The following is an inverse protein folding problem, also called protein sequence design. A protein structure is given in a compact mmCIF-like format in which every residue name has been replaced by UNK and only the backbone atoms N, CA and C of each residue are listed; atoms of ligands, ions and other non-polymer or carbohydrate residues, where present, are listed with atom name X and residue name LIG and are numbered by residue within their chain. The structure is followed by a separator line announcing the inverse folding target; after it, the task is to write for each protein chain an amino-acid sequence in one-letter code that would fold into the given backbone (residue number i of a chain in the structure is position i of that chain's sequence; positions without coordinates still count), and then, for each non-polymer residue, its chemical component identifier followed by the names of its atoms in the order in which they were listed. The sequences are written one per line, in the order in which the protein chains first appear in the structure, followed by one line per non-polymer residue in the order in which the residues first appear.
data_IF_587507815565
#
_entry.id   IF_587507815565
#
_cell.length_a   1.000
_cell.length_b   1.000
_cell.length_c   1.000
_cell.angle_alpha   90.00
_cell.angle_beta   90.00
_cell.angle_gamma   90.00
#
_symmetry.space_group_name_H-M   'P 1'
#
loop_
_entity.id
_entity.type
_entity.pdbx_description
1 polymer ?
#
# COMPACT_ATOMS: atom_id res chain seq x y z
N UNK A 1 28.56 -12.55 40.33
CA UNK A 1 28.32 -14.04 39.72
C UNK A 1 27.75 -14.95 41.37
N UNK A 2 26.54 -15.41 41.22
CA UNK A 2 26.67 -16.38 40.03
C UNK A 2 25.43 -15.98 38.46
N UNK A 3 25.16 -16.20 37.47
CA UNK A 3 25.29 -17.39 36.09
C UNK A 3 25.15 -18.61 36.78
N UNK A 4 23.53 -18.49 36.27
CA UNK A 4 22.66 -19.89 36.20
C UNK A 4 22.82 -20.01 34.58
N UNK A 5 23.41 -21.17 33.82
CA UNK A 5 22.63 -21.15 33.11
C UNK A 5 22.04 -22.32 33.12
N UNK A 6 20.87 -21.96 32.39
CA UNK A 6 19.96 -23.59 31.94
C UNK A 6 19.51 -23.36 30.73
N UNK A 7 20.08 -23.88 29.34
CA UNK A 7 19.48 -25.08 28.30
C UNK A 7 17.57 -24.73 28.12
N UNK A 8 17.63 -23.46 27.10
CA UNK A 8 16.38 -23.95 25.72
C UNK A 8 17.23 -23.39 25.04
N UNK A 9 18.18 -24.18 24.16
CA UNK A 9 17.89 -23.61 22.73
C UNK A 9 16.92 -23.08 22.10
N UNK A 10 17.09 -21.51 22.27
CA UNK A 10 15.43 -20.72 21.55
C UNK A 10 15.96 -21.27 20.42
N UNK A 11 15.10 -21.50 19.32
CA UNK A 11 15.31 -21.37 18.14
C UNK A 11 14.96 -20.03 18.05
N UNK A 12 15.75 -19.31 17.65
CA UNK A 12 16.25 -17.84 17.06
C UNK A 12 16.39 -18.01 16.06
N UNK A 13 16.06 -18.29 15.15
CA UNK A 13 15.78 -18.07 13.41
C UNK A 13 15.42 -17.03 13.62
N UNK A 14 15.40 -15.64 13.18
CA UNK A 14 15.46 -14.26 13.07
C UNK A 14 13.95 -14.45 12.32
N UNK A 15 12.98 -14.03 12.66
CA UNK A 15 11.78 -13.90 11.86
C UNK A 15 11.87 -13.29 10.08
N UNK A 16 12.10 -13.40 9.18
CA UNK A 16 11.80 -13.23 7.86
C UNK A 16 10.85 -12.46 7.50
N UNK A 17 10.74 -11.20 7.36
CA UNK A 17 9.64 -10.55 6.83
C UNK A 17 9.33 -9.80 5.68
N UNK A 18 8.75 -10.38 5.03
CA UNK A 18 8.34 -10.25 3.14
C UNK A 18 6.63 -9.76 3.25
N UNK A 19 6.40 -8.74 4.20
CA UNK A 19 5.11 -8.53 4.00
C UNK A 19 4.79 -6.59 4.31
N UNK A 20 5.96 -6.48 3.74
CA UNK A 20 5.99 -5.03 3.72
C UNK A 20 5.12 -3.65 2.98
N UNK A 21 4.30 -4.52 2.25
CA UNK A 21 3.17 -3.70 1.54
C UNK A 21 1.45 -3.80 2.37
N UNK A 22 1.91 -4.83 3.58
CA UNK A 22 1.04 -4.42 4.90
C UNK A 22 0.84 -3.40 5.49
N UNK A 23 2.25 -3.35 6.14
CA UNK A 23 2.86 -2.49 7.07
C UNK A 23 4.58 -2.64 6.75
N UNK A 24 5.00 -1.50 7.52
CA UNK A 24 6.37 -1.76 7.84
C UNK A 24 6.79 -1.16 9.03
N UNK A 25 8.48 -1.98 9.48
CA UNK A 25 8.76 -1.19 10.77
C UNK A 25 9.25 -0.34 10.37
N UNK A 26 9.06 0.57 12.02
CA UNK A 26 9.31 2.21 11.92
C UNK A 26 11.20 2.19 11.92
N UNK A 27 11.85 3.17 10.93
CA UNK A 27 13.43 2.87 10.81
C UNK A 27 13.37 3.59 12.44
N UNK A 28 14.74 3.02 12.62
CA UNK A 28 15.10 3.96 14.16
C UNK A 28 15.17 5.40 14.12
N UNK A 29 15.93 5.90 13.21
CA UNK A 29 15.89 7.02 12.99
C UNK A 29 14.71 7.88 12.94
N UNK A 30 13.57 7.64 12.47
CA UNK A 30 11.94 8.19 12.53
C UNK A 30 11.63 7.99 14.23
N UNK A 31 11.55 7.11 15.03
CA UNK A 31 11.45 6.73 15.93
C UNK A 31 12.24 7.75 17.00
N UNK A 32 13.70 7.78 16.97
CA UNK A 32 14.39 8.90 17.22
C UNK A 32 13.75 10.38 17.56
N UNK A 33 13.06 10.55 15.79
CA UNK A 33 12.83 11.67 15.72
C UNK A 33 11.33 12.26 16.25
N UNK A 34 10.37 11.36 16.47
CA UNK A 34 9.36 11.11 17.23
C UNK A 34 9.50 11.28 18.39
N UNK A 35 10.21 10.35 19.65
CA UNK A 35 10.40 10.31 20.80
C UNK A 35 10.20 11.90 21.73
N UNK A 36 11.18 12.70 21.30
CA UNK A 36 10.89 14.03 21.65
C UNK A 36 9.41 14.17 22.31
N UNK A 37 8.66 14.51 21.08
CA UNK A 37 7.18 15.27 20.92
C UNK A 37 6.15 14.36 21.88
N UNK A 38 6.78 13.07 22.59
CA UNK A 38 5.94 12.03 23.46
C UNK A 38 6.45 12.42 25.11
N UNK A 39 7.62 12.87 25.19
CA UNK A 39 8.14 13.40 26.44
C UNK A 39 8.27 14.41 26.99
N UNK A 40 9.41 15.51 25.92
CA UNK A 40 10.06 16.61 26.77
C UNK A 40 9.15 17.80 25.62
N UNK A 41 8.82 17.26 24.83
CA UNK A 41 7.77 18.78 24.17
C UNK A 41 6.40 18.37 23.36
N UNK A 42 5.71 17.79 24.24
CA UNK A 42 4.27 17.46 23.77
C UNK A 42 2.88 18.22 23.91
N UNK A 43 3.27 19.32 24.02
CA UNK A 43 2.61 20.81 23.93
C UNK A 43 1.60 20.78 22.60
N UNK A 44 0.19 21.56 23.10
CA UNK A 44 -0.20 21.55 21.91
C UNK A 44 0.07 22.72 21.24
N UNK A 45 0.48 22.58 19.86
CA UNK A 45 0.84 23.58 19.31
C UNK A 45 -0.68 24.77 18.34
N UNK A 46 -1.36 25.16 19.30
CA UNK A 46 -2.50 25.38 18.96
C UNK A 46 -2.12 26.97 19.80
N UNK A 47 -1.15 26.59 21.23
CA UNK A 47 -0.97 27.44 21.90
C UNK A 47 -0.50 28.97 22.18
N UNK A 48 -0.65 29.26 22.56
CA UNK A 48 0.59 30.90 22.48
C UNK A 48 1.20 30.92 23.53
N UNK A 49 1.93 29.72 24.18
CA UNK A 49 3.31 29.67 25.06
C UNK A 49 4.76 29.45 23.99
N UNK A 50 5.35 29.89 24.11
CA UNK A 50 7.40 29.35 23.95
C UNK A 50 7.53 28.11 23.25
N UNK A 51 6.76 27.42 24.17
CA UNK A 51 6.91 25.49 23.93
C UNK A 51 6.31 25.26 22.65
N UNK A 52 4.68 25.93 22.80
CA UNK A 52 4.02 25.50 21.28
C UNK A 52 4.84 25.91 20.12
N UNK A 53 5.66 27.03 19.89
CA UNK A 53 6.67 27.49 18.82
C UNK A 53 6.96 26.35 18.50
N UNK A 54 7.89 26.41 19.43
CA UNK A 54 8.48 25.27 18.76
C UNK A 54 8.19 23.56 18.29
N UNK A 55 7.32 23.35 18.82
CA UNK A 55 6.50 22.02 18.13
C UNK A 55 5.41 22.51 16.82
N UNK A 56 5.25 23.59 16.44
CA UNK A 56 4.59 24.36 15.36
C UNK A 56 5.99 24.47 14.16
N UNK A 57 7.00 24.63 14.86
CA UNK A 57 7.94 24.53 13.67
C UNK A 57 8.08 23.45 13.44
N UNK A 58 8.32 22.48 14.12
CA UNK A 58 8.33 20.83 13.88
C UNK A 58 7.82 20.51 12.95
N UNK A 59 6.19 20.91 13.30
CA UNK A 59 5.15 20.23 12.47
C UNK A 59 5.30 20.66 10.88
N UNK A 60 5.92 22.53 10.79
CA UNK A 60 6.40 22.65 9.35
C UNK A 60 7.40 22.32 8.76
N UNK A 61 8.10 21.52 9.19
CA UNK A 61 9.19 20.72 8.78
C UNK A 61 8.74 19.80 8.19
N UNK A 62 7.67 19.04 8.66
CA UNK A 62 7.38 17.93 8.85
C UNK A 62 6.58 17.79 7.35
N UNK A 63 5.54 18.73 6.98
CA UNK A 63 5.05 19.09 5.47
C UNK A 63 5.76 19.77 4.95
N UNK A 64 6.98 20.43 4.85
CA UNK A 64 8.11 20.73 3.97
C UNK A 64 8.97 18.93 3.45
N UNK A 65 9.09 18.30 4.22
CA UNK A 65 9.78 17.07 4.05
C UNK A 65 9.32 16.19 3.07
N UNK A 66 7.90 15.79 3.34
CA UNK A 66 6.44 15.40 3.10
C UNK A 66 6.33 15.74 1.91
N UNK A 67 6.40 17.17 1.36
CA UNK A 67 6.42 17.73 -0.04
C UNK A 67 6.94 17.46 -0.60
N UNK A 68 8.36 17.73 -0.51
CA UNK A 68 9.89 17.24 -0.84
C UNK A 68 9.47 16.31 -1.54
N UNK A 69 9.15 14.92 -1.23
CA UNK A 69 9.07 13.57 -1.36
C UNK A 69 8.05 13.46 -2.68
N UNK A 70 7.06 14.12 -2.81
CA UNK A 70 6.44 14.24 -3.92
C UNK A 70 6.64 15.53 -5.05
N UNK A 71 7.88 16.24 -4.95
CA UNK A 71 7.89 17.61 -5.48
C UNK A 71 6.36 18.41 -5.38
N UNK A 72 6.48 18.85 -4.19
CA UNK A 72 4.88 19.26 -3.89
C UNK A 72 5.57 20.70 -3.02
N UNK A 73 4.82 21.89 -2.85
CA UNK A 73 4.88 22.72 -1.79
C UNK A 73 3.97 22.24 -0.40
N UNK A 74 5.00 23.09 0.08
CA UNK A 74 4.31 22.58 2.23
C UNK A 74 2.85 22.61 1.95
N UNK A 75 2.28 24.19 1.87
CA UNK A 75 1.30 24.35 1.45
C UNK A 75 0.03 23.47 1.17
N UNK A 76 0.30 22.71 0.35
CA UNK A 76 -0.38 21.71 -0.50
C UNK A 76 -1.05 20.28 -0.18
N UNK A 77 -0.04 20.26 1.56
CA UNK A 77 -0.23 19.23 2.26
C UNK A 77 -1.08 19.19 3.27
N UNK A 78 -1.78 18.28 3.79
CA UNK A 78 -2.68 17.81 4.94
C UNK A 78 -2.44 16.87 5.80
N UNK A 79 -2.14 17.25 6.71
CA UNK A 79 -1.58 16.25 7.56
C UNK A 79 -3.00 15.12 8.07
N UNK A 80 -3.21 13.71 7.90
CA UNK A 80 -4.75 13.07 8.25
C UNK A 80 -4.11 11.44 9.27
N UNK A 81 -4.96 11.28 9.93
CA UNK A 81 -4.99 9.74 10.71
C UNK A 81 -4.43 8.61 10.53
N UNK A 82 -4.26 8.96 8.88
CA UNK A 82 -3.70 7.35 8.09
C UNK A 82 -4.54 7.40 6.55
N UNK A 83 -3.75 6.97 5.14
CA UNK A 83 -3.96 6.68 4.43
C UNK A 83 -5.77 6.64 3.77
N UNK A 84 -6.38 5.97 4.74
CA UNK A 84 -7.87 5.58 4.62
C UNK A 84 -8.72 6.94 4.98
N UNK A 85 -8.48 7.91 5.49
CA UNK A 85 -8.70 9.15 5.90
C UNK A 85 -8.92 10.26 4.83
N UNK A 86 -7.32 9.79 4.29
CA UNK A 86 -7.00 10.82 3.23
C UNK A 86 -7.45 10.36 1.74
N UNK A 87 -7.92 9.46 1.48
CA UNK A 87 -8.85 8.65 0.46
C UNK A 87 -10.68 9.18 0.38
N UNK A 88 -10.70 8.97 2.37
CA UNK A 88 -12.11 9.06 2.48
C UNK A 88 -12.46 10.95 2.08
N UNK A 89 -11.40 11.49 3.01
CA UNK A 89 -11.43 13.12 2.54
C UNK A 89 -11.31 13.30 0.87
N UNK A 90 -10.90 12.99 -0.01
CA UNK A 90 -10.98 13.39 -0.99
C UNK A 90 -12.16 13.08 -1.38
N UNK A 91 -12.56 11.94 -2.01
CA UNK A 91 -13.92 11.40 -2.56
C UNK A 91 -14.92 11.86 -1.58
N UNK A 92 -15.34 12.17 -0.50
CA UNK A 92 -15.84 13.29 -0.04
C UNK A 92 -16.25 14.49 -0.31
N UNK A 93 -15.21 15.25 -1.08
CA UNK A 93 -14.78 16.86 -1.03
C UNK A 93 -15.65 16.47 -2.72
N UNK A 94 -15.19 15.43 -3.44
CA UNK A 94 -15.10 15.83 -4.93
C UNK A 94 -16.75 15.15 -4.82
N UNK A 95 -17.35 14.22 -4.49
CA UNK A 95 -18.90 13.39 -4.30
C UNK A 95 -19.50 15.04 -3.85
N UNK A 96 -19.30 15.88 -3.30
CA UNK A 96 -19.79 16.94 -2.78
C UNK A 96 -19.58 18.43 -3.65
N UNK A 97 -19.05 18.08 -4.79
CA UNK A 97 -18.72 19.18 -5.69
C UNK A 97 -20.16 19.05 -6.71
N UNK A 98 -21.09 20.37 -6.48
CA UNK A 98 -22.38 20.90 -7.30
C UNK A 98 -22.06 20.74 -8.85
N UNK A 99 -22.64 19.25 -9.27
CA UNK A 99 -21.76 18.85 -10.71
C UNK A 99 -23.54 18.56 -11.40
N UNK A 100 -23.40 18.81 -12.97
CA UNK A 100 -24.39 18.34 -13.78
C UNK A 100 -24.52 17.19 -13.97
N UNK A 101 -23.76 16.67 -13.12
CA UNK A 101 -23.25 14.60 -13.13
C UNK A 101 -23.04 13.97 -11.82
N UNK A 102 -23.02 13.06 -11.71
CA UNK A 102 -23.03 11.68 -10.22
C UNK A 102 -21.84 10.72 -10.61
N UNK A 103 -21.35 10.61 -11.43
CA UNK A 103 -20.39 9.93 -12.28
C UNK A 103 -19.35 9.41 -11.81
N UNK A 104 -18.79 8.41 -11.04
CA UNK A 104 -17.30 8.50 -10.64
C UNK A 104 -17.02 7.44 -11.47
N UNK A 105 -15.63 7.56 -12.06
CA UNK A 105 -14.42 6.56 -12.56
C UNK A 105 -13.78 6.42 -11.71
N UNK A 106 -13.44 4.96 -11.55
CA UNK A 106 -12.61 4.30 -10.90
C UNK A 106 -12.21 3.18 -11.56
N UNK A 107 -11.05 2.34 -10.28
CA UNK A 107 -10.08 0.90 -11.49
C UNK A 107 -11.06 0.10 -10.14
N UNK A 108 -10.82 -1.07 -11.12
CA UNK A 108 -11.48 -2.81 -10.71
C UNK A 108 -10.74 -3.34 -9.48
N UNK A 109 -9.64 -2.05 -9.49
CA UNK A 109 -8.31 -2.90 -8.52
C UNK A 109 -8.02 -1.80 -7.82
N UNK A 110 -8.44 -1.47 -7.20
CA UNK A 110 -8.58 -0.03 -6.27
C UNK A 110 -8.40 -0.63 -4.66
N UNK A 111 -8.31 -0.17 -3.46
CA UNK A 111 -8.00 -0.57 -2.70
C UNK A 111 -9.69 -0.64 -2.14
N UNK A 112 -9.76 -1.25 -0.78
CA UNK A 112 -11.33 -1.43 -0.09
C UNK A 112 -11.63 -0.01 0.45
N UNK A 113 -10.57 0.93 0.77
CA UNK A 113 -10.71 2.47 1.10
C UNK A 113 -11.59 2.84 0.17
N UNK A 114 -11.45 2.67 -1.07
CA UNK A 114 -11.95 3.31 -2.15
C UNK A 114 -13.63 2.74 -2.53
N UNK A 115 -13.09 1.65 -3.07
CA UNK A 115 -14.69 0.71 -3.20
C UNK A 115 -15.35 1.24 -2.34
N UNK A 116 -15.18 1.10 -1.13
CA UNK A 116 -16.38 0.69 0.17
C UNK A 116 -17.02 2.26 -0.02
N UNK A 117 -16.17 2.93 -0.06
CA UNK A 117 -16.49 4.49 0.17
C UNK A 117 -17.39 4.99 -1.38
N UNK A 118 -16.79 4.34 -2.77
CA UNK A 118 -17.75 4.45 -3.94
C UNK A 118 -19.03 3.97 -3.79
N UNK A 119 -18.83 2.78 -3.38
CA UNK A 119 -20.19 1.96 -2.93
C UNK A 119 -21.44 2.95 -1.94
N UNK A 120 -20.85 3.26 -0.82
CA UNK A 120 -21.55 3.92 0.05
C UNK A 120 -22.25 5.44 -0.79
N UNK A 121 -21.40 6.13 -1.57
CA UNK A 121 -21.81 7.16 -2.23
C UNK A 121 -22.67 6.98 -3.32
N UNK A 122 -23.02 5.90 -3.84
CA UNK A 122 -24.07 5.10 -4.60
C UNK A 122 -24.95 5.26 -4.46
N UNK A 123 -25.11 4.18 -2.62
CA UNK A 123 -26.44 3.70 -2.02
C UNK A 123 -26.67 4.50 -1.27
N UNK A 124 -25.97 6.17 -0.64
CA UNK A 124 -26.46 7.26 -0.04
C UNK A 124 -27.00 8.53 -0.82
N UNK A 125 -25.38 8.81 -1.66
CA UNK A 125 -25.99 10.15 -2.94
C UNK A 125 -26.18 9.84 -4.06
N UNK A 126 -26.94 8.69 -4.46
CA UNK A 126 -27.43 8.62 -5.75
C UNK A 126 -26.46 8.54 -6.55
N UNK A 127 -24.90 8.95 -6.82
CA UNK A 127 -23.88 8.52 -7.46
C UNK A 127 -24.03 7.41 -8.06
N UNK A 128 -23.49 7.55 -9.31
CA UNK A 128 -23.25 6.30 -10.24
C UNK A 128 -21.83 5.94 -10.21
N UNK A 129 -20.87 4.27 -10.53
CA UNK A 129 -19.75 4.47 -10.66
C UNK A 129 -19.61 3.44 -12.04
N UNK A 130 -18.58 3.73 -13.14
CA UNK A 130 -17.75 3.25 -13.83
C UNK A 130 -16.31 2.26 -13.43
N UNK A 131 -15.98 1.23 -13.47
CA UNK A 131 -15.17 0.51 -12.82
C UNK A 131 -14.26 0.09 -13.78
N UNK A 132 -13.34 0.49 -14.49
CA UNK A 132 -12.45 0.28 -15.08
C UNK A 132 -11.80 -0.60 -15.38
N UNK A 133 -11.63 -1.64 -16.09
CA UNK A 133 -10.43 -2.90 -16.09
C UNK A 133 -9.21 -2.58 -16.62
N UNK A 134 -8.48 -4.02 -15.61
CA UNK A 134 -6.73 -3.63 -16.69
C UNK A 134 -7.00 -4.47 -17.49
N UNK A 135 -5.38 -4.48 -18.04
CA UNK A 135 -5.39 -6.11 -18.86
C UNK A 135 -4.61 -7.09 -18.00
N UNK A 136 -4.07 -8.35 -18.91
CA UNK A 136 -3.54 -9.41 -17.61
C UNK A 136 -1.93 -9.38 -16.86
N UNK A 137 -1.55 -8.08 -17.21
CA UNK A 137 -0.37 -7.16 -16.63
C UNK A 137 -0.63 -6.58 -15.55
N UNK A 138 -2.17 -6.07 -15.16
CA UNK A 138 -2.47 -5.25 -14.15
C UNK A 138 -2.51 -4.25 -14.33
N UNK A 139 -2.17 -3.60 -15.23
CA UNK A 139 -2.45 -1.60 -15.89
C UNK A 139 -3.44 -1.57 -16.49
N UNK A 140 -3.80 -0.35 -15.92
CA UNK A 140 -5.48 -0.12 -16.80
C UNK A 140 -5.53 -0.08 -18.22
N UNK A 141 -6.62 0.01 -18.56
CA UNK A 141 -7.07 -0.22 -20.05
C UNK A 141 -7.63 1.53 -20.05
N UNK A 142 -6.59 2.38 -21.27
CA UNK A 142 -6.26 3.56 -20.84
C UNK A 142 -7.70 3.97 -21.78
N UNK A 143 -7.94 2.75 -22.96
CA UNK A 143 -8.76 2.88 -24.04
C UNK A 143 -10.23 3.43 -23.49
N UNK A 144 -10.47 2.22 -22.59
CA UNK A 144 -11.86 1.88 -21.70
C UNK A 144 -11.46 3.18 -20.62
N UNK A 145 -10.67 3.41 -20.41
CA UNK A 145 -10.85 4.37 -19.33
C UNK A 145 -11.09 5.76 -20.02
N UNK A 146 -10.80 6.11 -21.03
CA UNK A 146 -10.89 7.57 -22.10
C UNK A 146 -12.67 7.63 -22.30
N UNK A 147 -13.25 6.31 -22.67
CA UNK A 147 -14.41 6.40 -22.89
C UNK A 147 -15.00 6.26 -21.22
N UNK A 148 -15.17 6.35 -20.20
CA UNK A 148 -15.55 5.94 -19.49
C UNK A 148 -15.24 7.58 -18.67
N UNK A 149 -14.06 8.38 -19.16
CA UNK A 149 -14.36 9.77 -18.91
C UNK A 149 -15.48 10.78 -19.23
N UNK A 150 -16.46 10.02 -20.37
CA UNK A 150 -17.49 10.74 -20.77
C UNK A 150 -18.79 10.83 -19.78
N UNK A 151 -18.94 12.04 -19.46
CA UNK A 151 -20.14 12.19 -18.27
C UNK A 151 -19.85 12.23 -16.71
N UNK A 152 -18.09 12.04 -16.76
CA UNK A 152 -17.78 11.79 -15.12
C UNK A 152 -17.51 13.03 -14.44
N UNK A 153 -18.19 12.89 -13.14
CA UNK A 153 -18.09 14.09 -12.45
C UNK A 153 -16.64 14.12 -11.20
N UNK A 154 -15.82 12.95 -11.31
CA UNK A 154 -14.76 12.84 -10.77
C UNK A 154 -13.88 11.34 -11.40
N UNK A 155 -12.82 11.62 -10.79
CA UNK A 155 -11.93 10.17 -11.50
C UNK A 155 -11.03 9.83 -9.73
N UNK A 156 -10.61 8.71 -9.68
CA UNK A 156 -10.39 7.96 -8.74
C UNK A 156 -8.99 6.95 -9.14
N UNK A 157 -7.89 7.10 -9.30
CA UNK A 157 -7.15 5.55 -9.66
C UNK A 157 -5.96 5.92 -8.99
N UNK A 158 -5.42 4.14 -8.52
CA UNK A 158 -4.86 3.62 -7.54
C UNK A 158 -3.12 4.15 -8.48
N UNK A 159 -2.14 4.55 -7.98
CA UNK A 159 -0.96 4.72 -8.20
C UNK A 159 -0.27 3.04 -8.81
N UNK A 160 0.20 2.36 -7.73
CA UNK A 160 0.51 1.13 -7.62
C UNK A 160 -0.33 0.81 -6.59
N UNK A 161 -0.45 -1.09 -7.19
CA UNK A 161 -1.18 -1.94 -6.64
C UNK A 161 -0.52 -2.49 -5.51
N UNK A 162 -1.75 -2.73 -4.40
CA UNK A 162 -0.75 -3.02 -3.22
C UNK A 162 -0.82 -4.73 -3.15
N UNK A 163 -1.54 -5.38 -3.92
CA UNK A 163 -0.97 -7.18 -4.05
C UNK A 163 0.02 -6.96 -4.91
N UNK A 164 0.31 -6.42 -6.39
CA UNK A 164 0.74 -6.85 -7.45
C UNK A 164 2.00 -6.14 -7.70
N UNK A 165 2.17 -4.81 -7.12
CA UNK A 165 2.98 -3.63 -7.39
C UNK A 165 2.80 -3.08 -8.50
N UNK A 166 1.99 -3.81 -8.98
CA UNK A 166 1.91 -2.93 -10.61
C UNK A 166 1.32 -1.30 -10.69
N UNK A 167 2.45 -0.36 -11.54
CA UNK A 167 2.61 0.80 -11.35
C UNK A 167 1.31 1.02 -12.31
N UNK A 168 0.38 1.97 -12.39
CA UNK A 168 -0.53 2.27 -12.85
C UNK A 168 0.20 3.70 -14.32
N UNK A 169 -0.87 4.01 -15.18
CA UNK A 169 -0.28 5.02 -16.08
C UNK A 169 -0.99 6.28 -15.61
N UNK A 170 -0.50 6.75 -14.67
CA UNK A 170 -0.89 7.65 -14.18
C UNK A 170 -0.75 9.11 -14.70
N UNK A 171 0.18 8.99 -15.14
CA UNK A 171 0.92 10.63 -15.88
C UNK A 171 -0.34 10.80 -17.40
N UNK A 172 -0.59 9.31 -17.75
CA UNK A 172 -1.80 9.37 -19.14
C UNK A 172 -2.69 9.76 -18.91
N UNK A 173 -3.47 8.87 -17.50
CA UNK A 173 -4.94 8.95 -16.70
C UNK A 173 -5.05 10.35 -16.30
N UNK A 174 -3.99 11.03 -15.32
CA UNK A 174 -4.37 12.09 -15.21
C UNK A 174 -4.42 13.54 -16.41
N UNK A 175 -3.31 13.24 -17.38
CA UNK A 175 -3.62 14.11 -18.39
C UNK A 175 -5.02 14.30 -19.10
N UNK A 176 -5.52 12.93 -19.22
CA UNK A 176 -6.76 12.55 -20.16
C UNK A 176 -7.96 13.16 -19.34
N UNK A 177 -7.69 13.19 -17.79
CA UNK A 177 -9.05 13.49 -16.64
C UNK A 177 -8.82 14.90 -17.03
N UNK A 178 -7.59 16.17 -16.96
CA UNK A 178 -7.43 16.94 -16.90
C UNK A 178 -7.92 17.58 -18.42
N UNK A 179 -7.71 17.04 -19.64
CA UNK A 179 -8.30 17.65 -20.63
C UNK A 179 -9.98 17.97 -20.87
N UNK A 180 -10.53 16.78 -20.11
CA UNK A 180 -12.21 16.70 -20.53
C UNK A 180 -11.90 17.70 -19.04
N UNK A 181 -11.49 18.31 -18.16
CA UNK A 181 -12.05 19.44 -17.05
C UNK A 181 -12.31 18.49 -15.83
N UNK A 182 -12.27 17.04 -15.84
CA UNK A 182 -12.54 16.36 -14.79
C UNK A 182 -11.67 16.37 -13.39
N UNK A 183 -12.02 16.17 -12.61
CA UNK A 183 -11.05 16.42 -10.77
C UNK A 183 -10.51 15.20 -11.18
N UNK A 184 -9.01 14.72 -10.47
CA UNK A 184 -8.43 13.34 -10.20
C UNK A 184 -7.67 13.15 -9.05
N UNK A 185 -8.12 11.94 -8.12
CA UNK A 185 -7.61 11.46 -7.01
C UNK A 185 -6.78 10.51 -7.51
N UNK A 186 -5.81 10.71 -6.93
CA UNK A 186 -4.96 9.04 -6.81
C UNK A 186 -4.48 8.43 -5.62
N UNK A 187 -4.98 7.37 -5.23
CA UNK A 187 -4.16 6.59 -3.85
C UNK A 187 -3.11 5.37 -4.13
N UNK A 188 -1.96 6.93 -4.02
CA UNK A 188 -0.43 6.73 -4.17
C UNK A 188 0.17 6.14 -2.94
N UNK A 189 -0.89 5.29 -2.18
CA UNK A 189 0.09 4.83 -0.50
C UNK A 189 0.40 3.75 -0.66
N UNK A 190 0.98 3.26 -1.87
CA UNK A 190 1.69 1.88 -1.91
C UNK A 190 3.14 2.14 -3.21
N UNK A 191 2.80 3.61 -3.76
CA UNK A 191 3.86 4.26 -4.53
C UNK A 191 4.75 5.12 -3.75
N UNK A 192 4.40 6.17 -2.96
CA UNK A 192 5.14 7.50 -1.95
C UNK A 192 6.15 6.25 -1.66
N UNK A 193 7.19 6.93 -1.37
CA UNK A 193 8.50 6.22 -1.32
C UNK A 193 9.51 5.39 -1.62
N UNK A 194 8.34 4.16 -2.73
CA UNK A 194 8.95 3.27 -3.32
C UNK A 194 9.73 3.82 -4.72
N UNK A 195 8.61 4.74 -5.35
CA UNK A 195 8.98 5.05 -6.64
C UNK A 195 8.86 7.07 -6.95
N UNK A 196 9.97 7.50 -7.64
CA UNK A 196 9.95 8.39 -7.81
C UNK A 196 8.07 9.35 -7.94
N UNK A 197 7.96 10.58 -7.67
CA UNK A 197 6.86 10.52 -7.82
C UNK A 197 7.05 12.38 -7.97
N UNK A 198 6.46 12.91 -8.65
CA UNK A 198 6.64 13.99 -9.16
C UNK A 198 4.96 15.54 -9.02
N UNK A 199 4.23 15.54 -8.48
CA UNK A 199 3.01 16.26 -8.84
C UNK A 199 3.52 17.20 -9.48
N UNK A 200 4.35 17.98 -9.77
CA UNK A 200 4.37 19.18 -10.71
C UNK A 200 3.67 18.84 -12.20
N UNK A 201 4.94 17.55 -12.83
CA UNK A 201 4.81 16.74 -13.87
C UNK A 201 3.43 16.34 -13.98
N UNK A 202 2.64 15.25 -13.10
CA UNK A 202 1.83 14.30 -13.36
C UNK A 202 0.66 14.97 -12.73
N UNK A 203 0.01 15.71 -13.58
CA UNK A 203 -1.44 16.52 -13.26
C UNK A 203 -2.57 16.03 -12.36
N UNK A 204 -2.56 15.32 -11.43
CA UNK A 204 -3.29 15.01 -9.89
C UNK A 204 -4.02 16.01 -8.98
N UNK A 205 -5.02 15.91 -9.15
CA UNK A 205 -5.84 17.14 -7.94
C UNK A 205 -5.36 16.98 -6.41
N UNK A 206 -5.42 15.69 -6.66
CA UNK A 206 -5.58 14.86 -4.85
C UNK A 206 -4.64 13.99 -4.80
N UNK A 207 -3.32 13.47 -4.02
CA UNK A 207 -2.93 12.38 -3.69
C UNK A 207 -3.09 11.92 -2.26
N UNK A 208 -3.06 10.44 -2.00
CA UNK A 208 -3.47 10.14 -0.67
C UNK A 208 -2.31 9.15 -0.27
N UNK A 209 -1.70 9.92 0.87
CA UNK A 209 -0.30 9.08 1.66
C UNK A 209 -0.65 8.49 3.04
N UNK A 210 -0.20 7.24 3.13
CA UNK A 210 0.55 6.62 4.42
C UNK A 210 1.52 6.18 4.63
N UNK A 211 1.79 6.91 6.76
CA UNK A 211 3.15 6.55 6.36
C UNK A 211 3.67 5.83 6.89
N UNK A 212 3.13 4.36 7.39
CA UNK A 212 3.38 2.74 7.77
C UNK A 212 3.69 1.95 6.63
N UNK A 213 3.45 2.84 5.36
CA UNK A 213 3.90 2.30 3.92
C UNK A 213 5.60 2.12 3.89
N UNK A 214 6.31 3.34 4.13
CA UNK A 214 7.39 3.75 4.26
C UNK A 214 8.00 3.92 5.33
N UNK A 215 8.06 3.36 6.49
CA UNK A 215 8.82 3.63 7.44
C UNK A 215 8.32 5.05 8.52
N UNK A 216 7.59 4.60 8.93
CA UNK A 216 6.89 5.48 9.65
C UNK A 216 5.76 4.75 10.53
N UNK A 217 5.43 5.27 11.44
CA UNK A 217 4.09 4.70 12.63
C UNK A 217 3.11 4.73 11.86
N UNK A 218 2.20 3.60 12.66
CA UNK A 218 0.87 3.63 12.26
C UNK A 218 -0.08 4.94 12.58
N UNK A 219 -1.05 5.26 11.81
CA UNK A 219 -1.93 6.51 12.75
C UNK A 219 -1.55 7.77 12.44
N UNK A 220 -0.54 7.53 11.35
CA UNK A 220 -0.39 8.75 10.31
C UNK A 220 -0.41 9.11 8.96
N UNK A 221 -0.93 10.07 8.16
CA UNK A 221 -1.07 9.87 6.77
C UNK A 221 -0.21 11.23 6.39
N UNK A 222 -0.99 11.47 5.34
CA UNK A 222 -1.01 13.06 4.55
C UNK A 222 -2.18 12.64 3.18
N UNK A 223 -2.53 14.17 2.93
CA UNK A 223 -3.18 14.34 1.41
C UNK A 223 -2.65 14.99 0.92
N UNK A 224 -2.17 15.37 -0.03
CA UNK A 224 -1.37 16.38 -1.50
C UNK A 224 -3.28 16.75 -1.63
N UNK A 225 -3.16 18.33 -1.79
CA UNK A 225 -4.39 18.72 -2.46
C UNK A 225 -3.51 19.79 -3.30
N UNK A 226 -3.52 19.55 -4.43
CA UNK A 226 -3.31 20.67 -5.55
C UNK A 226 -3.36 22.02 -5.54
N UNK A 227 -2.60 23.35 -5.14
CA UNK A 227 -2.83 24.91 -5.13
C UNK A 227 -3.92 25.62 -6.25
N UNK A 228 -4.62 26.01 -5.66
CA UNK A 228 -5.81 26.91 -6.45
C UNK A 228 -6.98 25.64 -6.06
N UNK A 229 -7.10 24.79 -6.04
CA UNK A 229 -8.14 23.36 -5.36
C UNK A 229 -8.78 24.34 -4.34
N UNK A 230 -10.43 24.68 -4.38
CA UNK A 230 -11.37 24.53 -2.85
C UNK A 230 -10.98 23.12 -2.30
N UNK A 231 -11.32 23.06 -0.78
CA UNK A 231 -11.64 21.78 -0.40
C UNK A 231 -12.41 22.13 0.74
N UNK A 232 -13.49 21.28 0.87
CA UNK A 232 -14.08 21.66 2.47
C UNK A 232 -13.65 20.45 2.74
N UNK A 233 -13.40 20.35 4.23
CA UNK A 233 -12.57 19.28 5.12
C UNK A 233 -13.93 18.40 5.91
N UNK A 234 -13.84 17.05 5.49
CA UNK A 234 -14.17 15.90 6.31
C UNK A 234 -14.53 15.60 7.87
N UNK A 235 -13.67 16.29 8.23
CA UNK A 235 -13.43 16.65 9.54
C UNK A 235 -12.97 18.29 10.11
N UNK A 236 -14.46 18.38 10.93
CA UNK A 236 -14.77 19.72 10.98
C UNK A 236 -14.75 20.04 12.85
N UNK A 237 -14.30 21.08 13.17
CA UNK A 237 -13.93 21.97 14.09
C UNK A 237 -12.76 23.25 14.09
N UNK A 238 -11.81 22.84 15.05
CA UNK A 238 -11.26 23.88 15.82
C UNK A 238 -10.39 24.81 14.61
N UNK A 239 -9.80 24.11 13.11
CA UNK A 239 -9.43 24.74 12.07
C UNK A 239 -8.09 24.65 12.16
N UNK A 240 -7.33 23.36 12.34
CA UNK A 240 -5.95 22.86 12.20
C UNK A 240 -5.94 22.52 10.77
N UNK A 241 -4.62 22.23 10.31
CA UNK A 241 -4.31 21.95 8.84
C UNK A 241 -5.07 23.30 8.14
N UNK A 242 -4.79 24.77 8.39
CA UNK A 242 -5.36 25.82 7.46
C UNK A 242 -7.24 25.19 7.35
N UNK A 243 -7.48 24.82 8.40
CA UNK A 243 -8.93 24.25 8.06
C UNK A 243 -9.46 23.45 7.60
N UNK A 244 -8.35 22.54 6.70
CA UNK A 244 -8.27 21.09 6.03
C UNK A 244 -9.03 20.11 6.94
N UNK A 245 -8.27 20.16 7.84
CA UNK A 245 -8.59 18.97 8.91
C UNK A 245 -8.55 19.07 10.20
N UNK A 246 -9.57 19.11 10.66
CA UNK A 246 -9.54 19.71 12.44
C UNK A 246 -9.26 18.48 13.70
N UNK A 247 -9.00 18.91 14.71
CA UNK A 247 -8.30 18.13 15.71
C UNK A 247 -6.89 18.06 15.80
N UNK A 248 -6.81 18.45 17.24
CA UNK A 248 -5.13 18.49 17.93
C UNK A 248 -4.03 17.70 16.87
N UNK A 249 -3.09 18.08 16.24
CA UNK A 249 -2.22 17.19 15.60
C UNK A 249 -1.95 16.44 16.25
N UNK A 250 -2.09 15.74 15.67
CA UNK A 250 -0.39 14.33 16.38
C UNK A 250 0.88 14.78 16.07
N UNK A 251 1.36 15.62 16.59
CA UNK A 251 2.57 15.98 16.21
C UNK A 251 3.56 14.74 16.53
N UNK A 252 4.03 13.84 17.11
CA UNK A 252 5.29 12.91 17.36
C UNK A 252 5.01 12.31 15.69
N UNK A 253 3.72 11.95 15.72
CA UNK A 253 2.75 10.94 13.92
C UNK A 253 3.70 11.81 12.87
N UNK A 254 3.93 13.11 13.00
CA UNK A 254 3.58 14.20 11.94
C UNK A 254 5.19 14.37 11.80
N UNK A 255 6.06 14.99 12.68
CA UNK A 255 7.30 14.33 12.44
C UNK A 255 7.82 13.13 11.95
N UNK A 256 7.05 12.14 12.77
CA UNK A 256 7.61 10.87 12.18
C UNK A 256 7.48 10.82 10.79
N UNK A 257 6.60 10.87 10.59
CA UNK A 257 5.69 10.77 8.52
C UNK A 257 6.95 11.63 8.11
N UNK A 258 6.92 13.06 8.17
CA UNK A 258 8.60 14.07 7.89
C UNK A 258 9.81 13.09 7.21
N UNK A 259 10.18 12.59 8.85
CA UNK A 259 11.29 12.03 9.10
C UNK A 259 11.41 11.18 8.15
N UNK A 260 10.47 9.88 8.07
CA UNK A 260 10.12 8.70 7.02
C UNK A 260 10.07 9.19 5.66
N UNK A 261 9.51 10.71 5.26
CA UNK A 261 9.67 11.23 3.74
C UNK A 261 10.90 11.91 3.17
N UNK A 262 11.64 12.29 4.30
CA UNK A 262 13.23 12.46 3.99
C UNK A 262 14.00 11.51 3.94
N UNK A 263 13.89 10.28 4.58
CA UNK A 263 14.74 8.93 4.15
C UNK A 263 14.58 8.82 3.22
N UNK A 264 13.37 8.64 2.97
CA UNK A 264 12.82 7.75 1.63
C UNK A 264 13.13 8.55 0.54
N UNK A 265 13.29 9.98 0.49
CA UNK A 265 13.26 10.77 -0.43
C UNK A 265 15.02 10.34 -0.69
N UNK A 266 15.86 10.41 -0.17
CA UNK A 266 16.72 10.49 -0.11
C UNK A 266 17.61 8.71 -0.89
N UNK A 267 16.88 7.80 -0.52
CA UNK A 267 17.17 6.58 -0.94
C UNK A 267 16.54 6.74 -2.74
N UNK A 268 15.40 7.30 -2.68
CA UNK A 268 15.26 7.48 -3.98
C UNK A 268 16.37 7.89 -4.77
N UNK A 269 16.58 9.33 -4.38
CA UNK A 269 17.48 9.97 -4.96
C UNK A 269 19.25 9.24 -5.21
N UNK A 270 19.44 8.42 -4.38
CA UNK A 270 20.60 7.80 -4.06
C UNK A 270 20.77 6.82 -5.24
N UNK A 271 20.00 5.55 -5.25
CA UNK A 271 19.48 4.34 -6.02
C UNK A 271 17.92 4.18 -6.82
N UNK A 272 17.58 5.03 -7.00
CA UNK A 272 16.16 4.71 -7.04
C UNK A 272 15.63 3.32 -6.21
N UNK A 273 16.00 2.51 -5.56
CA UNK A 273 15.75 1.28 -4.39
C UNK A 273 16.18 0.33 -5.56
N UNK A 274 17.23 0.62 -6.77
CA UNK A 274 17.76 -0.47 -7.25
C UNK A 274 18.35 -1.53 -6.26
N UNK A 275 19.00 -1.77 -5.23
CA UNK A 275 19.18 -2.07 -4.15
C UNK A 275 18.28 -3.20 -3.96
N UNK A 276 16.86 -2.84 -3.71
CA UNK A 276 16.03 -3.37 -3.28
C UNK A 276 15.38 -4.25 -4.04
N UNK A 277 15.30 -3.93 -6.07
CA UNK A 277 14.87 -4.59 -7.21
C UNK A 277 16.05 -5.62 -7.43
N UNK A 278 17.26 -5.79 -7.01
CA UNK A 278 18.19 -7.34 -7.03
C UNK A 278 17.58 -7.88 -6.18
N UNK A 279 17.58 -7.34 -5.10
CA UNK A 279 16.88 -8.82 -3.83
C UNK A 279 15.44 -9.12 -4.52
N UNK A 280 14.70 -8.24 -4.84
CA UNK A 280 13.58 -8.77 -5.47
C UNK A 280 13.56 -9.75 -7.09
N UNK A 281 14.26 -9.47 -7.45
CA UNK A 281 14.66 -10.40 -8.79
C UNK A 281 15.64 -11.31 -8.73
N UNK A 282 16.64 -11.59 -7.53
CA UNK A 282 17.38 -12.67 -7.03
C UNK A 282 16.45 -13.66 -6.35
N UNK A 283 15.45 -13.12 -5.38
CA UNK A 283 13.90 -14.19 -5.28
C UNK A 283 13.15 -14.65 -6.23
N UNK A 284 12.77 -13.91 -6.92
CA UNK A 284 12.14 -14.61 -8.36
C UNK A 284 12.95 -15.28 -8.89
N UNK A 285 14.04 -15.14 -9.40
CA UNK A 285 14.86 -16.14 -10.61
C UNK A 285 15.55 -17.35 -9.91
N UNK A 286 15.38 -17.61 -8.33
CA UNK A 286 15.85 -18.45 -7.51
C UNK A 286 14.45 -19.20 -7.65
N UNK A 287 13.27 -18.93 -6.72
CA UNK A 287 12.00 -19.43 -7.18
C UNK A 287 11.78 -19.92 -8.16
N UNK A 288 11.98 -19.40 -9.23
CA UNK A 288 11.50 -19.81 -10.65
C UNK A 288 12.10 -21.32 -11.22
N UNK A 289 13.58 -21.11 -11.07
CA UNK A 289 14.62 -21.88 -10.80
C UNK A 289 14.67 -23.38 -10.17
N UNK A 290 14.38 -23.14 -8.80
CA UNK A 290 14.07 -24.32 -7.61
C UNK A 290 12.83 -24.87 -7.57
N UNK A 291 11.95 -24.11 -8.12
CA UNK A 291 10.22 -24.95 -8.03
C UNK A 291 9.60 -24.86 -9.05
N UNK A 292 9.18 -25.95 -9.40
CA UNK A 292 8.43 -26.37 -10.66
C UNK A 292 7.18 -25.64 -10.49
N UNK A 293 6.60 -24.35 -11.69
CA UNK A 293 5.24 -24.37 -11.71
C UNK A 293 4.83 -23.20 -10.61
N UNK A 294 5.72 -22.39 -10.26
CA UNK A 294 5.78 -20.79 -10.24
C UNK A 294 5.46 -20.10 -11.36
N UNK A 295 4.73 -19.32 -11.09
CA UNK A 295 4.13 -18.31 -12.43
C UNK A 295 4.08 -16.58 -11.85
N UNK A 296 4.76 -15.73 -12.00
CA UNK A 296 4.74 -14.29 -11.83
C UNK A 296 3.46 -13.99 -12.27
N UNK A 297 3.00 -12.71 -11.56
CA UNK A 297 2.07 -12.76 -11.48
C UNK A 297 1.97 -10.77 -11.86
N UNK A 298 1.17 -9.96 -12.95
CA UNK A 298 0.75 -8.50 -13.08
C UNK A 298 2.48 -8.06 -13.70
N UNK A 299 2.59 -6.70 -14.83
CA UNK A 299 3.26 -6.38 -15.32
C UNK A 299 5.10 -6.40 -14.84
N UNK A 300 6.02 -7.14 -15.44
CA UNK A 300 7.43 -7.13 -14.74
C UNK A 300 8.26 -6.08 -15.47
N UNK A 301 7.51 -4.98 -15.87
CA UNK A 301 8.16 -3.79 -16.46
C UNK A 301 7.55 -2.52 -15.22
N UNK A 302 6.51 -2.63 -15.38
CA UNK A 302 5.69 -1.38 -14.87
C UNK A 302 5.13 -2.07 -13.41
N UNK A 303 6.44 -2.02 -12.35
CA UNK A 303 6.20 -2.71 -11.00
C UNK A 303 7.11 -1.74 -9.58
N UNK A 304 6.64 -1.78 -8.30
CA UNK A 304 7.46 -1.44 -7.68
C UNK A 304 8.61 -2.03 -7.28
N UNK A 305 9.72 -1.85 -6.84
CA UNK A 305 11.30 -2.27 -6.50
C UNK A 305 10.98 -3.24 -5.67
N UNK A 306 10.21 -3.20 -4.99
CA UNK A 306 10.36 -4.57 -3.91
C UNK A 306 9.00 -5.59 -3.33
N UNK A 307 7.97 -5.36 -4.75
CA UNK A 307 7.03 -6.89 -4.61
C UNK A 307 7.53 -7.70 -5.69
N UNK A 308 7.08 -8.90 -5.33
CA UNK A 308 6.61 -10.18 -5.95
C UNK A 308 5.30 -10.93 -5.80
N UNK A 309 4.65 -10.89 -7.21
CA UNK A 309 3.67 -11.63 -6.56
C UNK A 309 3.77 -12.92 -7.73
N UNK A 310 3.24 -14.06 -7.23
CA UNK A 310 3.98 -15.52 -7.55
C UNK A 310 2.73 -16.42 -7.39
N UNK A 311 2.01 -17.14 -8.18
CA UNK A 311 1.33 -18.65 -7.62
C UNK A 311 2.02 -19.56 -8.12
N UNK A 312 1.72 -20.30 -7.21
CA UNK A 312 2.54 -21.88 -7.26
C UNK A 312 1.43 -22.57 -6.91
N UNK A 313 1.68 -23.76 -8.46
CA UNK A 313 0.87 -24.78 -8.99
C UNK A 313 0.80 -25.86 -8.43
N UNK A 314 -0.50 -26.33 -7.76
CA UNK A 314 -0.60 -27.56 -7.08
C UNK A 314 -0.47 -27.57 -5.64
N UNK A 315 -0.46 -25.79 -4.78
CA UNK A 315 -0.47 -25.37 -3.64
C UNK A 315 -1.67 -24.46 -3.47
N UNK A 316 -2.48 -24.38 -2.37
CA UNK A 316 -2.99 -23.91 -1.51
C UNK A 316 -2.38 -22.36 -0.96
N UNK A 317 -2.62 -20.91 -0.52
CA UNK A 317 -1.89 -20.18 -0.58
C UNK A 317 -2.45 -19.98 0.87
N UNK A 318 -3.39 -20.64 1.78
CA UNK A 318 -3.78 -20.62 3.03
C UNK A 318 -2.55 -21.61 3.62
N UNK A 319 -2.26 -22.85 3.11
CA UNK A 319 -1.76 -23.90 3.64
C UNK A 319 -0.03 -23.37 3.26
N UNK A 320 0.25 -22.80 2.46
CA UNK A 320 1.87 -21.84 2.29
C UNK A 320 2.19 -21.03 3.73
N UNK A 321 1.29 -20.23 3.80
CA UNK A 321 1.40 -19.17 4.77
C UNK A 321 1.16 -19.39 6.01
N UNK A 322 0.20 -20.18 6.64
CA UNK A 322 0.73 -21.48 7.55
C UNK A 322 2.11 -22.27 7.73
N UNK A 323 2.72 -23.19 6.91
CA UNK A 323 3.90 -23.38 6.36
C UNK A 323 5.35 -22.34 6.80
N UNK A 324 4.43 -21.50 5.87
CA UNK A 324 6.47 -20.07 5.86
C UNK A 324 5.88 -19.50 7.37
N UNK A 325 4.70 -19.61 8.00
CA UNK A 325 5.09 -18.84 9.81
C UNK A 325 5.61 -20.05 10.51
N UNK A 326 5.42 -21.27 10.12
CA UNK A 326 6.12 -22.25 11.22
C UNK A 326 7.62 -22.04 10.58
N UNK A 327 7.88 -21.85 9.47
CA UNK A 327 9.12 -21.50 9.26
C UNK A 327 10.22 -20.58 9.11
N UNK A 328 9.47 -19.37 9.88
CA UNK A 328 10.16 -18.11 9.94
C UNK A 328 9.89 -17.26 9.04
N UNK A 329 9.25 -17.11 7.85
CA UNK A 329 8.85 -15.89 7.05
C UNK A 329 7.13 -15.66 7.05
N UNK A 330 7.39 -14.67 6.89
CA UNK A 330 5.29 -13.80 6.94
C UNK A 330 5.60 -12.74 5.60
N UNK A 331 4.91 -13.77 5.32
CA UNK A 331 4.22 -12.98 3.97
C UNK A 331 2.58 -12.89 3.55
N UNK A 332 2.01 -12.12 2.74
CA UNK A 332 0.53 -12.18 2.38
C UNK A 332 -0.10 -12.74 1.21
N UNK A 333 -1.34 -13.38 1.05
CA UNK A 333 -1.91 -14.09 -0.06
C UNK A 333 -2.08 -12.42 -0.79
N UNK A 334 -2.86 -12.91 -2.36
CA UNK A 334 -2.96 -11.53 -2.68
C UNK A 334 -4.34 -11.05 -2.06
N UNK A 335 -4.94 -11.59 -1.88
CA UNK A 335 -6.79 -11.41 -0.91
C UNK A 335 -6.62 -11.29 0.91
N UNK A 336 -5.23 -10.56 0.86
CA UNK A 336 -4.72 -10.79 2.71
C UNK A 336 -5.71 -10.19 3.63
N UNK A 337 -7.28 -9.51 3.39
CA UNK A 337 -8.54 -9.71 4.00
C UNK A 337 -9.66 -9.74 4.22
N UNK A 338 -9.14 -10.85 3.47
CA UNK A 338 -10.50 -12.18 3.66
C UNK A 338 -10.64 -13.43 4.37
N UNK A 339 -10.50 -12.89 5.98
CA UNK A 339 -10.94 -13.68 6.71
C UNK A 339 -12.43 -14.71 6.57
N UNK A 340 -12.31 -15.35 6.24
CA UNK A 340 -13.92 -15.94 6.62
C UNK A 340 -14.50 -16.69 4.86
N UNK A 341 -14.36 -15.71 4.21
CA UNK A 341 -14.47 -16.71 2.83
C UNK A 341 -13.47 -16.87 1.51
N UNK A 342 -13.75 -17.56 1.38
CA UNK A 342 -12.69 -18.27 0.00
C UNK A 342 -12.94 -17.07 -1.36
N UNK A 343 -13.17 -16.39 -1.83
CA UNK A 343 -13.10 -15.82 -2.75
C UNK A 343 -12.04 -15.33 -3.15
N UNK A 344 -11.89 -15.33 -4.47
CA UNK A 344 -10.46 -14.93 -4.94
C UNK A 344 -10.38 -13.46 -5.07
N UNK A 345 -8.78 -12.53 -4.87
CA UNK A 345 -9.00 -11.30 -4.82
C UNK A 345 -9.50 -10.67 -5.92
N UNK A 346 -10.47 -9.68 -6.20
CA UNK A 346 -11.75 -8.87 -6.77
C UNK A 346 -9.74 -8.25 -7.89
N UNK A 347 -8.57 -8.14 -7.58
CA UNK A 347 -7.48 -7.07 -7.98
C UNK A 347 -7.08 -8.35 -9.11
N UNK A 348 -6.74 -10.06 -8.85
CA UNK A 348 -6.50 -10.98 -9.65
C UNK A 348 -7.67 -11.22 -10.37
N UNK A 349 -8.90 -11.10 -9.74
CA UNK A 349 -9.91 -11.13 -11.09
C UNK A 349 -10.40 -10.41 -12.16
N UNK A 350 -9.78 -9.28 -11.83
CA UNK A 350 -10.09 -8.01 -12.96
C UNK A 350 -8.78 -8.59 -14.00
N UNK A 351 -7.31 -9.01 -13.65
CA UNK A 351 -6.39 -9.21 -13.91
C UNK A 351 -6.56 -11.01 -15.06
N UNK A 352 -8.01 -11.21 -15.20
CA UNK A 352 -8.38 -12.60 -15.62
C UNK A 352 -7.25 -13.89 -15.31
N UNK A 353 -6.93 -13.33 -14.02
CA UNK A 353 -5.73 -14.59 -13.52
C UNK A 353 -6.69 -15.48 -12.78
N UNK A 354 -6.85 -17.17 -13.48
CA UNK A 354 -7.75 -18.45 -13.38
C UNK A 354 -8.01 -18.64 -12.19
N UNK A 355 -9.01 -18.69 -11.42
CA UNK A 355 -9.21 -19.14 -9.65
C UNK A 355 -8.53 -19.90 -9.39
N UNK A 356 -7.96 -20.97 -9.93
CA UNK A 356 -6.59 -22.09 -9.20
C UNK A 356 -5.65 -21.49 -9.38
N UNK A 357 -4.77 -20.26 -9.87
CA UNK A 357 -4.34 -19.66 -9.78
C UNK A 357 -3.77 -18.98 -8.87
N UNK A 358 -5.41 -18.07 -8.76
CA UNK A 358 -5.26 -16.81 -7.57
C UNK A 358 -5.78 -17.98 -6.18
N UNK A 359 -5.95 -18.89 -5.97
CA UNK A 359 -5.88 -19.38 -4.76
C UNK A 359 -4.67 -19.62 -4.44
N UNK A 360 -3.53 -19.66 -5.20
CA UNK A 360 -2.13 -20.15 -5.05
C UNK A 360 -1.02 -19.35 -5.05
N UNK A 361 -1.41 -17.81 -5.01
CA UNK A 361 -0.56 -16.74 -5.38
C UNK A 361 -0.43 -16.30 -3.95
N UNK A 362 1.12 -15.73 -3.48
CA UNK A 362 1.57 -15.12 -2.61
C UNK A 362 2.27 -13.65 -3.08
N UNK A 363 1.67 -12.61 -2.13
CA UNK A 363 2.42 -11.81 -2.05
C UNK A 363 3.45 -11.85 -1.05
N UNK A 364 4.71 -11.13 -2.05
CA UNK A 364 6.14 -11.18 -1.11
C UNK A 364 6.90 -9.54 -0.94
N UNK A 365 6.54 -9.29 -0.41
CA UNK A 365 6.99 -7.75 -0.23
C UNK A 365 8.40 -7.50 0.73
N UNK A 366 9.24 -6.97 0.18
CA UNK A 366 10.76 -6.56 0.93
C UNK A 366 10.36 -5.42 1.21
N UNK A 367 11.16 -4.51 2.13
CA UNK A 367 11.82 -3.39 2.71
C UNK A 367 13.22 -2.93 2.15
N UNK A 368 13.49 -1.81 3.38
CA UNK A 368 14.60 -1.33 2.35
C UNK A 368 15.83 -1.78 4.24
N UNK A 369 15.21 -2.87 4.58
CA UNK A 369 15.33 -3.78 5.85
C UNK A 369 16.45 -5.12 5.57
N UNK A 370 15.47 -5.60 4.10
CA UNK A 370 15.57 -6.96 3.40
C UNK A 370 16.83 -7.01 3.11
N UNK A 371 17.35 -7.87 3.84
CA UNK A 371 19.01 -8.39 3.18
C UNK A 371 18.93 -9.71 2.41
N UNK A 372 20.12 -9.89 1.33
CA UNK A 372 20.47 -11.04 0.65
C UNK A 372 20.33 -12.25 0.97
N UNK A 373 20.98 -12.39 3.29
CA UNK A 373 20.67 -13.27 3.43
C UNK A 373 18.92 -13.97 4.19
N UNK A 374 17.93 -12.78 4.41
CA UNK A 374 17.28 -12.95 4.67
C UNK A 374 16.23 -13.43 3.24
N UNK A 375 16.27 -13.37 2.26
CA UNK A 375 15.92 -13.30 0.54
C UNK A 375 16.60 -15.06 0.74
N UNK A 376 18.14 -15.23 0.65
CA UNK A 376 18.03 -16.94 0.87
C UNK A 376 17.95 -17.40 1.37
N UNK A 377 17.24 -17.18 3.19
CA UNK A 377 16.39 -18.21 3.67
C UNK A 377 15.52 -18.28 3.48
N UNK A 378 14.39 -16.97 2.88
CA UNK A 378 13.43 -17.53 2.66
C UNK A 378 13.13 -18.08 1.23
N UNK A 379 13.79 -18.10 -0.07
CA UNK A 379 13.30 -18.83 -0.67
C UNK A 379 13.69 -20.70 -0.04
N UNK A 380 14.28 -20.76 0.72
CA UNK A 380 14.54 -22.29 0.80
C UNK A 380 13.05 -22.73 2.07
N UNK A 381 12.42 -21.72 2.91
CA UNK A 381 11.81 -22.29 3.39
C UNK A 381 10.27 -22.05 2.86
N UNK A 382 10.56 -21.32 1.47
CA UNK A 382 9.46 -21.59 0.66
C UNK A 382 9.76 -22.66 -0.57
N UNK A 383 10.56 -23.26 -0.82
CA UNK A 383 10.47 -23.95 -1.58
C UNK A 383 10.22 -25.56 -0.30
N UNK A 384 10.66 -25.88 0.47
CA UNK A 384 10.26 -26.54 1.71
C UNK A 384 8.80 -26.43 2.13
N UNK A 385 8.25 -25.70 2.23
CA UNK A 385 6.46 -25.27 2.00
C UNK A 385 6.04 -25.41 0.99
N UNK A 386 6.51 -25.83 -0.28
CA UNK A 386 5.98 -26.35 -1.12
C UNK A 386 5.86 -27.18 -1.55
N UNK A 387 7.21 -28.24 -1.69
CA UNK A 387 6.85 -29.73 -1.46
C UNK A 387 6.39 -30.16 -0.57
N UNK A 388 6.28 -29.58 0.97
CA UNK A 388 5.22 -30.32 1.46
C UNK A 388 4.25 -30.24 1.31
N UNK A 389 3.65 -29.59 1.23
CA UNK A 389 2.02 -29.03 0.59
C UNK A 389 1.69 -30.03 -0.02
N UNK A 390 2.87 -29.87 -0.91
CA UNK A 390 1.92 -31.03 -2.72
C UNK A 390 2.15 -32.61 -2.74
N UNK A 391 3.26 -32.68 -1.08
CA UNK A 391 3.47 -34.22 -0.94
C UNK A 391 2.19 -34.65 -0.13
N UNK A 392 1.23 -33.41 0.67
CA UNK A 392 -0.09 -34.08 1.21
C UNK A 392 -0.84 -33.82 0.15
N UNK A 393 -0.86 -32.99 -0.76
CA UNK A 393 -2.51 -32.39 -1.61
C UNK A 393 -2.07 -33.52 -2.85
N UNK A 394 -0.77 -34.83 -2.49
CA UNK A 394 -1.05 -35.38 -3.91
C UNK A 394 -1.71 -35.94 -4.33
N UNK A 395 -2.01 -35.47 -5.75
CA UNK A 395 -2.50 -35.67 -7.14
C UNK A 395 -4.70 -35.71 -6.50
N UNK A 396 -5.09 -35.05 -7.74
CA UNK A 396 -7.02 -34.89 -7.69
C UNK A 396 -6.94 -36.26 -8.44
N UNK A 397 -6.90 -37.06 -7.98
CA UNK A 397 -7.32 -38.38 -7.97
C UNK A 397 -7.46 -39.42 -6.64
N UNK A 398 -7.33 -39.12 -5.30
CA UNK A 398 -7.84 -39.74 -5.03
C UNK A 398 -9.17 -39.36 -4.04
N UNK A 399 -10.11 -40.22 -4.47
CA UNK A 399 -11.88 -40.28 -4.04
C UNK A 399 -11.28 -39.85 -2.25
N UNK A 400 -12.85 -39.86 -1.78
CA UNK A 400 -12.75 -39.65 -0.20
C UNK A 400 -12.68 -41.33 0.22
N UNK A 401 -11.59 -41.08 1.43
CA UNK A 401 -11.66 -42.21 1.78
C UNK A 401 -12.76 -42.99 2.17
N UNK A 402 -13.06 -43.98 1.52
CA UNK A 402 -14.11 -44.69 2.22
C UNK A 402 -14.18 -45.60 3.18
N UNK A 403 -14.56 -45.10 4.27
CA UNK A 403 -14.17 -45.93 6.21
C UNK A 403 -15.30 -47.14 5.79
N UNK A 404 -14.39 -48.43 5.61
CA UNK A 404 -15.29 -49.70 6.05
C UNK A 404 -15.47 -49.87 7.38
N UNK A 405 -16.83 -49.67 7.40
CA UNK A 405 -17.31 -50.02 8.93
C UNK A 405 -17.83 -51.99 8.64
N UNK A 406 -16.69 -52.38 9.24
CA UNK A 406 -16.51 -53.80 9.66
C UNK A 406 -18.50 -54.16 10.65
N UNK A 407 -19.46 -54.96 9.25
CA UNK A 407 -20.14 -55.17 10.26
C UNK A 407 -20.58 -55.90 11.68
#
# INVERSE_FOLDING_TARGET
MPACSDGQARLSTAMIYLDSNATTQVHPDVLDAMMPYLTDNWHNPSSGYRAAKRVREAIDLAHEQVAALINASAEEIVMTGCGTESNNAALAFLANQNRDTNKIVTSAIEHSAILRYVDALVDSEGMTVEHVGVDTGGRLDLDAYQAALNGAAMVSIMWANNETGVIQPIDEASALARKAGIPFHTDAIQAVGKTPIDVQQTPVDFLSISGHKFHAPKGVGALYIRSGMRFEPMLRGGGQEGGRRSGTENVAGIVALGKAAELMKARLDDDNHAGIASLRDHMEDRLLAEIRGVNRNGSLEHRTANTSHLSFDGCEAAGLLILLDEYGVQCSAGSACMTGKQQPSHVQTAMSISPTQAKSSLRLSLSIFSTRADVDTAVEAIQKAVSKLRSVQGNSGVGPVQVYTSD
#
